data_IF_078967727544
#
_entry.id   IF_078967727544
#
_cell.length_a   1.000
_cell.length_b   1.000
_cell.length_c   1.000
_cell.angle_alpha   90.00
_cell.angle_beta   90.00
_cell.angle_gamma   90.00
#
_symmetry.space_group_name_H-M   'P 1'
#
loop_
_entity.id
_entity.type
_entity.pdbx_description
1 polymer ?
#
# COMPACT_ATOMS: atom_id res chain seq x y z
N UNK A 1 55.01 -11.63 -4.93
CA UNK A 1 54.07 -12.44 -6.36
C UNK A 1 52.77 -12.85 -5.67
N UNK A 2 52.30 -13.20 -4.73
CA UNK A 2 51.56 -13.48 -4.49
C UNK A 2 50.13 -12.25 -4.04
N UNK A 3 51.15 -11.12 -3.58
CA UNK A 3 50.15 -9.93 -3.08
C UNK A 3 48.74 -9.54 -4.11
N UNK A 4 50.02 -9.78 -5.33
CA UNK A 4 49.25 -9.34 -6.66
C UNK A 4 48.40 -10.05 -7.31
N UNK A 5 47.87 -11.71 -6.84
CA UNK A 5 47.13 -12.31 -7.32
C UNK A 5 45.82 -11.72 -6.16
N UNK A 6 45.82 -10.99 -5.11
CA UNK A 6 44.81 -11.09 -4.15
C UNK A 6 43.96 -9.55 -4.83
N UNK A 7 44.87 -8.77 -5.52
CA UNK A 7 43.88 -7.71 -5.72
C UNK A 7 43.60 -7.53 -7.05
N UNK A 8 43.59 -8.84 -7.67
CA UNK A 8 42.80 -8.47 -8.99
C UNK A 8 41.61 -9.51 -9.34
N UNK A 9 41.43 -9.87 -8.08
CA UNK A 9 39.77 -10.75 -7.81
C UNK A 9 39.11 -9.51 -7.63
N UNK A 10 39.57 -8.70 -6.68
CA UNK A 10 38.44 -7.71 -6.36
C UNK A 10 37.43 -6.81 -6.60
N UNK A 11 38.39 -6.64 -8.59
CA UNK A 11 37.81 -5.36 -8.95
C UNK A 11 36.24 -5.81 -10.47
N UNK A 12 36.83 -7.00 -10.67
CA UNK A 12 35.59 -7.45 -11.58
C UNK A 12 33.97 -7.74 -11.13
N UNK A 13 33.85 -7.72 -9.80
CA UNK A 13 32.41 -7.94 -9.17
C UNK A 13 31.17 -6.40 -9.16
N UNK A 14 32.09 -5.64 -9.78
CA UNK A 14 30.69 -4.35 -9.15
C UNK A 14 30.47 -4.06 -10.97
N UNK A 15 30.07 -4.92 -11.93
CA UNK A 15 29.07 -4.76 -12.50
C UNK A 15 27.52 -5.64 -12.19
N UNK A 16 26.86 -4.83 -11.69
CA UNK A 16 25.66 -5.40 -11.33
C UNK A 16 24.51 -4.25 -12.23
N UNK A 17 23.93 -5.39 -12.98
CA UNK A 17 23.01 -4.51 -14.31
C UNK A 17 21.74 -3.84 -13.51
N UNK A 18 22.04 -2.89 -13.86
CA UNK A 18 20.91 -1.33 -13.55
C UNK A 18 19.67 -1.84 -14.69
N UNK A 19 20.09 -2.74 -15.77
CA UNK A 19 18.96 -2.29 -16.89
C UNK A 19 18.11 -3.59 -16.78
N UNK A 20 17.38 -4.27 -16.08
CA UNK A 20 16.48 -4.78 -15.70
C UNK A 20 15.35 -4.70 -15.57
N UNK A 21 15.52 -3.80 -14.77
CA UNK A 21 13.97 -2.76 -14.55
C UNK A 21 12.86 -2.35 -15.01
N UNK A 22 13.63 -1.83 -16.21
CA UNK A 22 12.38 -0.82 -16.82
C UNK A 22 10.93 -1.55 -17.62
N UNK A 23 11.80 -2.89 -18.17
CA UNK A 23 10.13 -3.24 -18.48
C UNK A 23 9.49 -3.73 -17.43
N UNK A 24 9.44 -4.02 -16.32
CA UNK A 24 8.51 -4.38 -15.17
C UNK A 24 7.69 -2.90 -15.33
N UNK A 25 8.35 -1.94 -15.26
CA UNK A 25 7.81 -0.91 -14.59
C UNK A 25 6.58 -0.72 -15.40
N UNK A 26 6.92 -0.86 -16.93
CA UNK A 26 6.42 -0.69 -17.97
C UNK A 26 5.08 -1.59 -18.20
N UNK A 27 5.15 -2.63 -18.43
CA UNK A 27 3.97 -3.98 -17.94
C UNK A 27 3.30 -3.50 -16.61
N UNK A 28 3.78 -2.85 -15.17
CA UNK A 28 2.66 -2.55 -14.44
C UNK A 28 2.04 -1.12 -14.89
N UNK A 29 2.42 -0.22 -15.13
CA UNK A 29 2.13 0.97 -15.85
C UNK A 29 0.58 0.60 -17.05
N UNK A 30 0.93 -0.36 -18.05
CA UNK A 30 -0.30 -0.68 -18.88
C UNK A 30 -1.08 -1.33 -17.93
N UNK A 31 -0.77 -2.69 -17.24
CA UNK A 31 -1.71 -3.71 -16.64
C UNK A 31 -2.85 -2.35 -15.76
N UNK A 32 -2.02 -1.27 -14.91
CA UNK A 32 -2.89 -0.44 -14.38
C UNK A 32 -3.71 0.23 -14.81
N UNK A 33 -3.21 0.70 -15.73
CA UNK A 33 -4.11 1.69 -17.10
C UNK A 33 -5.17 0.89 -17.36
N UNK A 34 -5.28 -0.43 -17.68
CA UNK A 34 -6.37 -1.01 -18.33
C UNK A 34 -7.38 -1.55 -17.19
N UNK A 35 -6.78 -1.84 -15.80
CA UNK A 35 -7.47 -1.93 -15.05
C UNK A 35 -8.24 -0.51 -14.29
N UNK A 36 -7.85 0.28 -14.66
CA UNK A 36 -8.36 1.83 -14.59
C UNK A 36 -9.48 2.20 -15.23
N UNK A 37 -9.31 1.99 -16.82
CA UNK A 37 -9.78 1.75 -17.97
C UNK A 37 -11.14 1.27 -17.72
N UNK A 38 -11.32 0.04 -16.91
CA UNK A 38 -12.51 -0.75 -16.89
C UNK A 38 -13.48 -0.40 -15.48
N UNK A 39 -12.78 0.59 -15.25
CA UNK A 39 -14.09 1.66 -14.17
C UNK A 39 -13.47 0.45 -12.44
N UNK A 40 -12.33 0.11 -12.38
CA UNK A 40 -11.89 -0.41 -11.23
C UNK A 40 -11.31 0.70 -10.74
N UNK A 41 -11.81 1.05 -9.67
CA UNK A 41 -11.18 2.10 -8.74
C UNK A 41 -11.30 1.37 -7.52
N UNK A 42 -9.44 1.29 -7.31
CA UNK A 42 -9.04 0.73 -6.33
C UNK A 42 -9.53 2.15 -5.04
N UNK A 43 -10.73 2.07 -3.91
CA UNK A 43 -10.21 2.87 -2.98
C UNK A 43 -8.93 2.93 -2.32
N UNK A 44 -8.33 2.38 -2.41
CA UNK A 44 -6.87 1.39 -1.69
C UNK A 44 -5.30 2.97 -1.08
N UNK A 45 -5.61 4.23 -2.52
CA UNK A 45 -4.68 4.98 -2.51
C UNK A 45 -4.27 5.78 -0.88
N UNK A 46 -5.23 5.41 -0.88
CA UNK A 46 -4.87 5.98 1.22
C UNK A 46 -5.18 4.87 2.24
N UNK A 47 -5.26 3.84 2.11
CA UNK A 47 -4.75 3.41 3.40
C UNK A 47 -3.26 2.93 2.77
N UNK A 48 -2.68 3.66 3.35
CA UNK A 48 -1.21 3.78 4.57
C UNK A 48 -1.40 3.33 5.24
N UNK A 49 -0.62 1.93 5.20
CA UNK A 49 0.16 1.08 6.72
C UNK A 49 -0.49 1.85 8.02
N UNK A 50 -1.94 1.17 8.36
CA UNK A 50 -1.97 1.29 10.27
C UNK A 50 -1.83 -0.46 10.32
N UNK A 51 -0.30 -0.20 10.86
CA UNK A 51 -0.07 -1.36 12.23
C UNK A 51 -1.20 -1.14 12.97
N UNK A 52 -2.39 -1.97 13.09
CA UNK A 52 -2.51 -1.95 14.64
C UNK A 52 -3.25 -0.90 15.12
N UNK A 53 -4.05 -0.14 14.75
CA UNK A 53 -4.27 1.20 15.24
C UNK A 53 -6.46 0.74 15.70
N UNK A 54 -6.32 0.06 16.89
CA UNK A 54 -7.12 0.64 18.07
C UNK A 54 -8.46 1.51 17.06
N UNK A 55 -9.77 0.67 16.34
CA UNK A 55 -10.86 1.60 15.47
C UNK A 55 -11.20 2.53 16.73
N UNK A 56 -11.33 3.61 17.05
CA UNK A 56 -12.62 4.72 17.73
C UNK A 56 -13.88 3.85 17.79
N UNK A 57 -14.27 4.08 19.31
CA UNK A 57 -15.50 3.55 19.11
C UNK A 57 -16.51 4.36 18.16
N UNK A 58 -16.16 5.45 17.66
CA UNK A 58 -16.89 6.62 16.48
C UNK A 58 -16.56 5.80 15.20
N UNK A 59 -15.35 5.50 14.86
CA UNK A 59 -15.42 4.82 13.18
C UNK A 59 -15.57 3.02 13.62
N UNK A 60 -15.94 2.83 14.19
CA UNK A 60 -16.93 1.73 14.34
C UNK A 60 -18.43 2.15 14.47
N UNK A 61 -18.77 2.75 15.15
CA UNK A 61 -20.16 3.31 14.64
C UNK A 61 -20.51 3.82 13.36
N UNK A 62 -19.71 4.78 12.72
CA UNK A 62 -19.88 5.12 11.56
C UNK A 62 -19.60 4.08 10.03
N UNK A 63 -18.81 3.20 10.91
CA UNK A 63 -18.99 1.76 9.81
C UNK A 63 -20.03 0.80 10.39
N UNK A 64 -20.63 1.01 10.82
CA UNK A 64 -22.27 0.70 11.05
C UNK A 64 -23.13 0.95 10.30
N UNK A 65 -23.38 2.33 10.33
CA UNK A 65 -24.54 3.20 9.95
C UNK A 65 -24.13 3.30 8.37
N UNK A 66 -23.21 3.14 8.03
CA UNK A 66 -22.53 2.97 6.47
C UNK A 66 -23.20 1.78 5.87
N UNK A 67 -22.89 0.51 6.53
CA UNK A 67 -23.55 -0.83 6.25
C UNK A 67 -25.47 -0.71 6.88
N UNK A 68 -25.56 -0.09 7.08
CA UNK A 68 -27.56 -0.51 7.91
C UNK A 68 -27.29 -0.53 9.03
N UNK A 69 -26.53 -1.16 9.43
CA UNK A 69 -26.47 -2.19 10.98
C UNK A 69 -27.36 -1.32 12.03
N UNK A 70 -27.32 0.03 12.11
CA UNK A 70 -27.68 0.71 13.29
C UNK A 70 -28.39 2.01 12.27
N UNK A 71 -29.41 2.55 12.40
CA UNK A 71 -30.83 3.70 12.11
C UNK A 71 -29.71 5.26 12.44
N UNK A 72 -30.73 6.03 12.16
CA UNK A 72 -30.17 7.51 12.13
C UNK A 72 -30.41 7.87 13.86
N UNK A 73 -31.26 7.47 13.80
CA UNK A 73 -31.77 7.52 15.62
C UNK A 73 -30.38 6.98 16.19
N UNK A 74 -30.10 5.61 16.47
CA UNK A 74 -28.85 5.24 16.76
C UNK A 74 -27.93 5.72 16.90
N UNK A 75 -27.28 6.08 15.98
CA UNK A 75 -26.20 6.55 15.13
C UNK A 75 -25.92 7.86 16.47
N UNK A 76 -27.23 8.73 16.23
CA UNK A 76 -26.94 10.00 17.07
C UNK A 76 -26.79 9.95 18.57
N UNK A 77 -27.50 8.29 19.04
CA UNK A 77 -27.55 8.59 20.36
C UNK A 77 -25.82 8.13 20.72
N UNK A 78 -25.76 7.35 20.09
CA UNK A 78 -24.10 7.07 20.51
C UNK A 78 -22.96 7.81 20.09
N UNK A 79 -23.24 8.59 19.09
CA UNK A 79 -22.32 9.70 19.30
C UNK A 79 -22.72 11.03 20.25
N UNK A 80 -23.73 11.23 20.97
CA UNK A 80 -23.62 12.10 22.02
C UNK A 80 -23.06 11.42 23.55
N UNK A 81 -23.05 10.41 23.43
CA UNK A 81 -22.66 8.93 24.68
C UNK A 81 -21.13 9.18 24.47
N UNK A 82 -20.25 9.59 23.58
CA UNK A 82 -18.80 9.07 23.33
C UNK A 82 -18.66 11.16 23.73
N UNK A 83 -19.21 12.15 24.33
CA UNK A 83 -19.04 13.23 24.48
C UNK A 83 -18.95 13.80 25.35
#
# INVERSE_FOLDING_TARGET
>A
MLVLYNEFTNKDLKRRNTMMGFGLIFTLLIFGLIAYAIGWRPEILFREKSSEYSLTPLEIIKARYARGEISKEEFQLLLRDLN
#
